data_IF_417487861962
#
_entry.id   IF_417487861962
#
_cell.length_a   1.000
_cell.length_b   1.000
_cell.length_c   1.000
_cell.angle_alpha   90.00
_cell.angle_beta   90.00
_cell.angle_gamma   90.00
#
_symmetry.space_group_name_H-M   'P 1'
#
loop_
_entity.id
_entity.type
_entity.pdbx_description
1 polymer ?
#
# COMPACT_ATOMS: atom_id res chain seq x y z
N UNK A 1 8.92 18.11 -9.13
CA UNK A 1 8.60 17.89 -10.45
C UNK A 1 8.86 16.25 -10.68
N UNK A 2 7.98 15.73 -11.37
CA UNK A 2 7.42 14.74 -12.04
C UNK A 2 9.14 14.07 -12.82
N UNK A 3 9.75 13.14 -12.51
CA UNK A 3 10.92 12.36 -12.84
C UNK A 3 10.69 10.94 -14.04
N UNK A 4 10.73 11.36 -15.09
CA UNK A 4 10.28 10.11 -15.92
C UNK A 4 12.16 9.21 -15.81
N UNK A 5 11.81 7.80 -15.39
CA UNK A 5 12.54 6.69 -15.15
C UNK A 5 12.76 6.22 -16.76
N UNK A 6 14.36 6.21 -16.48
CA UNK A 6 15.09 5.51 -17.54
C UNK A 6 14.63 3.95 -17.64
N UNK A 7 15.12 3.15 -18.54
CA UNK A 7 14.95 1.51 -18.40
C UNK A 7 15.93 0.96 -17.49
N UNK A 8 17.10 1.58 -17.34
CA UNK A 8 18.36 1.07 -16.44
C UNK A 8 17.33 1.41 -14.86
N UNK A 9 16.91 2.49 -14.86
CA UNK A 9 15.96 2.90 -13.30
C UNK A 9 14.72 2.30 -12.99
N UNK A 10 14.30 1.91 -13.88
CA UNK A 10 12.82 0.84 -14.10
C UNK A 10 13.37 -0.70 -13.52
N UNK A 11 14.53 -0.77 -13.87
CA UNK A 11 15.04 -2.39 -13.87
C UNK A 11 15.50 -2.26 -12.41
N UNK A 12 16.12 -1.13 -12.20
CA UNK A 12 16.74 -1.10 -10.33
C UNK A 12 15.01 -1.33 -9.54
N UNK A 13 14.07 -0.43 -9.71
CA UNK A 13 13.18 0.03 -9.27
C UNK A 13 12.47 -1.54 -9.34
N UNK A 14 12.24 -2.28 -10.09
CA UNK A 14 11.90 -3.80 -10.28
C UNK A 14 12.23 -4.51 -9.58
N UNK A 15 13.78 -4.25 -9.47
CA UNK A 15 14.38 -5.38 -8.07
C UNK A 15 14.21 -4.70 -6.89
N UNK A 16 14.18 -3.72 -6.60
CA UNK A 16 13.43 -3.34 -5.27
C UNK A 16 11.77 -3.97 -4.68
N UNK A 17 11.10 -3.69 -5.96
CA UNK A 17 9.99 -3.55 -5.73
C UNK A 17 9.77 -5.61 -5.53
N UNK A 18 10.58 -6.40 -6.95
CA UNK A 18 10.37 -7.73 -6.05
C UNK A 18 11.23 -8.21 -4.62
N UNK A 19 12.02 -7.79 -4.01
CA UNK A 19 12.32 -7.51 -2.49
C UNK A 19 11.20 -7.33 -2.27
N UNK A 20 10.32 -5.96 -2.35
CA UNK A 20 9.15 -5.63 -1.41
C UNK A 20 7.75 -6.60 -1.47
N UNK A 21 7.59 -7.22 -3.06
CA UNK A 21 6.01 -8.26 -3.04
C UNK A 21 7.52 -9.78 -2.26
N UNK A 22 8.25 -10.06 -2.52
CA UNK A 22 8.89 -11.18 -1.41
C UNK A 22 8.81 -11.26 -0.04
N UNK A 23 9.17 -10.07 0.83
CA UNK A 23 8.77 -9.81 1.89
C UNK A 23 7.35 -9.91 2.24
N UNK A 24 6.59 -8.95 1.49
CA UNK A 24 5.17 -9.53 2.03
C UNK A 24 4.40 -10.84 2.11
N UNK A 25 4.80 -11.39 0.93
CA UNK A 25 4.44 -12.92 0.20
C UNK A 25 4.84 -13.59 1.97
N UNK A 26 6.21 -13.50 2.37
CA UNK A 26 6.61 -14.04 3.66
C UNK A 26 5.78 -13.63 4.90
N UNK A 27 5.42 -12.29 5.28
CA UNK A 27 5.07 -11.86 6.26
C UNK A 27 2.92 -12.46 6.08
N UNK A 28 2.90 -12.05 4.91
CA UNK A 28 1.34 -13.22 4.73
C UNK A 28 1.79 -14.46 5.39
N UNK A 29 2.37 -15.30 4.90
CA UNK A 29 2.52 -16.80 5.42
C UNK A 29 2.45 -16.83 7.18
N UNK A 30 3.42 -15.65 7.55
CA UNK A 30 3.72 -15.95 9.03
C UNK A 30 2.44 -15.27 9.83
N UNK A 31 1.77 -14.48 9.29
CA UNK A 31 0.88 -13.63 10.04
C UNK A 31 -0.56 -14.56 10.64
N UNK A 32 -0.33 -14.75 11.77
CA UNK A 32 -1.37 -15.96 12.20
C UNK A 32 -1.74 -15.20 13.77
N UNK A 33 -2.53 -15.88 14.48
CA UNK A 33 -3.43 -15.57 15.39
C UNK A 33 -1.95 -16.48 16.80
N UNK A 34 -1.85 -15.50 17.43
CA UNK A 34 -0.59 -15.36 18.40
C UNK A 34 0.70 -14.50 18.10
N UNK A 35 1.18 -14.25 17.41
CA UNK A 35 1.96 -13.80 16.70
C UNK A 35 1.82 -12.23 17.24
N UNK A 36 2.67 -11.59 17.37
CA UNK A 36 3.00 -10.08 18.03
C UNK A 36 3.41 -9.40 16.67
N UNK A 37 3.02 -8.28 16.23
CA UNK A 37 3.35 -7.38 15.51
C UNK A 37 4.85 -6.44 15.61
N UNK A 38 5.44 -6.74 16.12
CA UNK A 38 7.01 -6.58 16.47
C UNK A 38 7.76 -7.94 16.08
N UNK A 39 6.92 -8.77 16.16
CA UNK A 39 7.70 -10.23 15.18
C UNK A 39 7.66 -10.12 14.32
N UNK A 40 6.58 -9.90 13.14
CA UNK A 40 6.10 -9.30 11.84
C UNK A 40 7.44 -8.62 11.50
N UNK A 41 7.79 -7.30 12.28
CA UNK A 41 9.02 -6.36 11.81
C UNK A 41 10.65 -6.69 12.04
N UNK A 42 10.20 -7.80 12.76
CA UNK A 42 11.86 -8.42 12.84
C UNK A 42 12.20 -9.53 11.43
N UNK A 43 10.81 -10.05 11.12
CA UNK A 43 11.07 -11.06 9.99
C UNK A 43 11.47 -10.60 8.62
N UNK A 44 10.61 -9.57 8.68
CA UNK A 44 10.43 -8.36 7.54
C UNK A 44 11.96 -7.55 7.18
N UNK A 45 12.58 -7.48 8.50
CA UNK A 45 14.31 -6.91 8.80
C UNK A 45 15.25 -7.44 7.94
N UNK A 46 14.86 -8.96 8.61
CA UNK A 46 15.87 -9.84 8.44
C UNK A 46 15.95 -10.32 7.00
N UNK A 47 14.91 -10.80 6.42
CA UNK A 47 14.41 -10.89 5.04
C UNK A 47 14.70 -10.04 4.04
N UNK A 48 14.83 -8.71 4.35
CA UNK A 48 15.01 -7.76 3.77
C UNK A 48 16.59 -7.82 3.56
N UNK A 49 17.63 -7.91 4.63
CA UNK A 49 18.59 -7.67 5.06
C UNK A 49 19.70 -8.35 3.94
N UNK A 50 18.84 -9.90 4.52
CA UNK A 50 19.39 -11.10 3.82
C UNK A 50 19.70 -11.27 2.43
N UNK A 51 18.71 -10.29 1.57
CA UNK A 51 18.95 -10.31 0.01
C UNK A 51 18.98 -8.91 -0.24
N UNK A 52 20.05 -8.48 1.11
CA UNK A 52 20.90 -7.48 0.04
C UNK A 52 20.23 -5.81 0.23
N UNK A 53 19.09 -5.97 0.48
CA UNK A 53 18.34 -4.73 0.65
C UNK A 53 18.14 -3.61 1.88
N UNK A 54 17.61 -2.88 2.30
CA UNK A 54 17.32 -2.04 3.53
C UNK A 54 15.84 -1.85 3.32
N UNK A 55 15.67 -1.48 4.41
CA UNK A 55 14.32 -1.03 4.81
C UNK A 55 14.42 0.45 4.69
N UNK A 56 13.45 1.09 4.17
CA UNK A 56 13.19 2.69 3.61
C UNK A 56 12.24 3.28 4.73
N UNK A 57 11.54 2.56 5.24
CA UNK A 57 10.49 2.89 5.86
C UNK A 57 10.99 3.06 7.87
N UNK A 58 12.36 2.20 7.76
CA UNK A 58 13.04 2.47 8.98
C UNK A 58 13.70 3.84 9.53
N UNK A 59 13.80 4.53 10.15
CA UNK A 59 14.46 5.90 10.48
C UNK A 59 13.64 7.09 9.48
N UNK A 60 12.89 6.78 8.65
CA UNK A 60 11.97 7.72 7.53
C UNK A 60 11.48 8.75 8.79
N UNK A 61 11.18 10.31 8.58
CA UNK A 61 11.39 11.09 9.46
C UNK A 61 10.61 10.99 11.29
N UNK A 62 11.84 9.54 11.44
CA UNK A 62 11.92 9.38 12.69
C UNK A 62 11.03 7.72 12.83
N UNK A 63 10.31 7.36 12.12
CA UNK A 63 9.33 6.36 12.03
C UNK A 63 10.23 4.85 13.13
N UNK A 64 9.68 4.41 13.72
CA UNK A 64 10.76 3.59 14.41
C UNK A 64 11.08 2.29 13.75
N UNK A 65 10.41 1.83 12.98
CA UNK A 65 10.00 0.25 12.43
C UNK A 65 10.34 -0.14 11.06
N UNK A 66 10.57 -1.38 10.69
CA UNK A 66 10.95 -1.67 8.71
C UNK A 66 9.32 -1.67 8.40
N UNK A 67 7.98 -2.05 8.77
CA UNK A 67 6.77 -2.30 8.51
C UNK A 67 6.14 -0.94 8.99
N UNK A 68 4.69 -1.05 8.27
CA UNK A 68 3.62 -0.63 8.83
C UNK A 68 2.80 -1.57 8.94
N UNK A 69 2.41 -2.00 10.51
CA UNK A 69 1.00 -2.89 10.57
C UNK A 69 0.23 -2.55 11.42
N UNK A 70 -0.40 -2.26 10.52
CA UNK A 70 -2.21 -1.26 11.10
C UNK A 70 -3.00 -2.86 11.27
N UNK A 71 -3.78 -2.55 12.48
CA UNK A 71 -4.32 -3.53 13.02
C UNK A 71 -6.33 -2.44 13.23
N UNK A 72 -7.43 -3.32 12.35
CA UNK A 72 -8.53 -3.08 11.99
C UNK A 72 -9.18 -1.44 11.87
N UNK A 73 -9.40 -0.82 12.69
CA UNK A 73 -9.66 0.53 12.57
C UNK A 73 -8.32 1.95 12.22
N UNK A 74 -6.98 1.05 12.15
CA UNK A 74 -5.87 1.89 11.90
C UNK A 74 -5.86 1.66 10.54
N UNK A 75 -5.96 2.77 10.07
CA UNK A 75 -5.80 3.04 8.06
C UNK A 75 -4.33 2.92 7.79
N UNK A 76 -3.51 3.06 8.43
CA UNK A 76 -2.01 3.19 7.49
C UNK A 76 -1.11 4.10 9.17
N UNK A 77 0.66 3.62 8.90
CA UNK A 77 1.11 4.07 9.72
C UNK A 77 1.24 3.08 11.08
N UNK A 78 0.52 1.83 11.32
CA UNK A 78 0.91 1.44 12.44
C UNK A 78 1.84 0.82 13.01
N UNK A 79 2.69 1.52 14.63
CA UNK A 79 4.11 1.14 14.80
C UNK A 79 3.83 -0.11 14.86
N UNK A 80 4.87 -1.06 14.98
CA UNK A 80 4.77 -2.52 15.21
C UNK A 80 5.26 -2.24 17.03
N UNK A 81 4.76 -3.55 17.35
CA UNK A 81 5.17 -3.42 18.94
C UNK A 81 5.04 -5.30 19.48
N UNK A 82 5.98 -5.61 21.06
CA UNK A 82 5.61 -6.52 21.25
C UNK A 82 4.61 -6.69 22.34
N UNK A 83 3.59 -6.07 22.59
CA UNK A 83 2.65 -5.75 23.04
C UNK A 83 1.01 -6.27 22.01
N UNK A 84 1.27 -5.61 21.22
CA UNK A 84 0.05 -6.21 20.17
C UNK A 84 0.49 -7.50 19.60
N UNK A 85 -0.40 -8.32 19.78
CA UNK A 85 -0.56 -9.69 19.10
C UNK A 85 -1.66 -9.99 18.80
N UNK A 86 -2.03 -10.17 17.25
CA UNK A 86 -2.91 -10.60 16.16
C UNK A 86 -3.77 -11.91 17.03
N UNK A 87 -4.87 -11.26 17.07
CA UNK A 87 -6.07 -12.23 17.22
C UNK A 87 -6.65 -12.59 16.34
N UNK A 88 -7.53 -13.89 16.28
CA UNK A 88 -8.40 -14.51 15.76
C UNK A 88 -9.82 -13.25 15.09
N UNK A 89 -10.26 -12.72 14.13
CA UNK A 89 -11.10 -11.90 13.77
C UNK A 89 -10.47 -10.44 13.49
N UNK A 90 -9.21 -10.60 13.82
CA UNK A 90 -8.05 -9.16 13.20
C UNK A 90 -8.55 -9.11 11.99
N UNK A 91 -8.32 -8.04 11.05
CA UNK A 91 -7.43 -7.64 9.68
C UNK A 91 -6.03 -6.91 10.24
N UNK A 92 -5.56 -6.94 9.22
CA UNK A 92 -3.78 -6.76 9.22
C UNK A 92 -3.55 -5.98 8.20
N UNK A 93 -3.16 -4.55 7.94
CA UNK A 93 -2.70 -4.23 6.83
C UNK A 93 -0.96 -4.06 7.38
N UNK A 94 -0.34 -4.58 6.58
CA UNK A 94 1.17 -4.76 6.25
C UNK A 94 1.51 -3.50 5.21
N UNK A 95 2.22 -2.94 5.19
CA UNK A 95 2.77 -1.76 4.28
C UNK A 95 4.35 -1.79 4.52
N UNK A 96 5.17 -2.08 3.37
CA UNK A 96 6.67 -2.01 3.81
C UNK A 96 7.30 -1.41 2.27
N UNK A 97 8.32 -0.46 2.29
CA UNK A 97 8.78 -0.09 1.32
C UNK A 97 10.38 -0.90 1.89
N UNK A 98 11.08 -1.29 0.41
CA UNK A 98 12.32 -2.00 0.58
C UNK A 98 13.35 -1.21 -0.40
N UNK A 99 14.50 -0.89 -0.41
CA UNK A 99 15.38 -0.80 -1.51
C UNK A 99 16.63 -1.12 -1.56
N UNK A 100 17.12 -1.53 -2.64
CA UNK A 100 18.22 -1.58 -3.36
C UNK A 100 18.68 -1.07 -4.08
N UNK A 101 20.26 -0.43 -3.81
CA UNK A 101 21.12 0.01 -4.91
C UNK A 101 20.87 1.65 -5.07
N UNK A 102 19.70 2.00 -4.15
CA UNK A 102 19.58 3.27 -3.62
C UNK A 102 18.12 3.71 -4.46
N UNK A 103 17.71 2.20 -4.84
CA UNK A 103 15.97 2.63 -5.40
C UNK A 103 15.48 1.95 -4.86
N UNK A 104 13.65 2.07 -4.43
CA UNK A 104 12.58 1.66 -3.52
C UNK A 104 11.98 1.16 -4.66
N UNK A 105 11.06 0.04 -3.56
CA UNK A 105 10.00 -0.62 -4.17
C UNK A 105 8.76 -0.66 -2.98
N UNK A 106 8.31 -0.50 -2.95
CA UNK A 106 6.26 0.20 -2.28
C UNK A 106 5.50 -0.89 -2.52
N UNK A 107 4.83 -1.65 -1.62
CA UNK A 107 3.47 -1.93 -1.57
C UNK A 107 2.80 -2.47 -0.25
N UNK A 108 1.82 -2.63 0.12
CA UNK A 108 1.16 -2.63 0.92
C UNK A 108 -0.51 -3.91 0.60
N UNK A 109 -0.52 -4.83 1.99
CA UNK A 109 -2.10 -5.60 1.87
C UNK A 109 -2.50 -5.72 3.16
N UNK A 110 -3.75 -5.93 2.70
CA UNK A 110 -5.16 -6.31 4.14
C UNK A 110 -5.16 -8.00 4.02
N UNK A 111 -4.86 -8.45 5.14
CA UNK A 111 -5.20 -9.71 5.38
C UNK A 111 -6.18 -10.11 6.16
N UNK A 112 -7.24 -11.18 6.76
CA UNK A 112 -7.70 -11.43 7.26
C UNK A 112 -6.90 -12.97 8.60
N UNK A 113 -7.01 -12.10 9.68
CA UNK A 113 -6.00 -13.69 10.60
C UNK A 113 -6.99 -13.80 11.27
N UNK A 114 -7.06 -15.36 10.58
CA UNK A 114 -8.19 -16.44 10.90
C UNK A 114 -9.89 -15.58 10.42
N UNK A 115 -11.18 -16.06 10.55
CA UNK A 115 -12.20 -15.76 10.33
C UNK A 115 -12.60 -14.41 10.67
N UNK A 116 -13.04 -13.71 9.91
CA UNK A 116 -13.46 -12.44 9.88
C UNK A 116 -14.66 -12.38 9.22
N UNK A 117 -15.62 -11.25 10.10
CA UNK A 117 -17.00 -11.07 9.99
C UNK A 117 -17.07 -11.23 8.12
N UNK A 118 -18.58 -11.41 7.65
CA UNK A 118 -18.57 -11.19 6.08
C UNK A 118 -18.14 -9.87 5.81
N UNK A 119 -18.88 -8.82 6.31
CA UNK A 119 -18.61 -7.63 6.10
C UNK A 119 -17.77 -6.80 6.31
N UNK A 120 -16.58 -7.43 6.80
CA UNK A 120 -15.15 -6.89 6.87
C UNK A 120 -14.75 -7.83 5.82
N UNK A 121 -14.51 -9.32 5.71
CA UNK A 121 -14.26 -9.74 4.37
C UNK A 121 -14.48 -9.01 2.90
N UNK A 122 -15.86 -8.55 2.36
CA UNK A 122 -16.53 -7.65 1.62
C UNK A 122 -15.58 -6.76 1.48
N UNK A 123 -15.30 -5.71 2.48
CA UNK A 123 -14.29 -4.51 2.81
C UNK A 123 -12.81 -5.08 2.22
N UNK A 124 -12.36 -6.17 2.52
CA UNK A 124 -10.92 -6.24 2.04
C UNK A 124 -10.95 -6.77 0.48
N UNK A 125 -11.87 -7.39 -0.02
CA UNK A 125 -12.24 -7.61 -1.62
C UNK A 125 -12.72 -6.60 -2.42
N UNK A 126 -13.39 -5.61 -1.80
CA UNK A 126 -13.94 -4.31 -2.49
C UNK A 126 -12.35 -3.48 -2.68
N UNK A 127 -11.69 -3.43 -1.20
CA UNK A 127 -10.34 -2.48 -1.60
C UNK A 127 -9.38 -3.00 -2.33
N UNK A 128 -9.06 -4.36 -2.49
CA UNK A 128 -8.26 -5.13 -3.09
C UNK A 128 -8.78 -5.14 -4.72
N UNK A 129 -10.09 -4.75 -5.33
CA UNK A 129 -10.49 -4.98 -6.48
C UNK A 129 -10.26 -3.36 -6.97
N UNK A 130 -10.65 -2.40 -6.08
CA UNK A 130 -10.14 -0.96 -6.42
C UNK A 130 -9.14 -0.62 -6.55
N UNK A 131 -7.86 -1.06 -6.27
CA UNK A 131 -6.71 -0.83 -6.60
C UNK A 131 -6.77 -1.43 -7.95
N UNK A 132 -6.98 -2.49 -8.50
CA UNK A 132 -7.12 -2.76 -10.03
C UNK A 132 -7.74 -1.94 -10.96
N UNK A 133 -8.75 -1.76 -10.42
CA UNK A 133 -9.98 -0.66 -11.27
C UNK A 133 -8.99 0.79 -11.63
N UNK A 134 -8.09 0.86 -10.38
CA UNK A 134 -7.12 2.54 -10.45
C UNK A 134 -6.14 1.64 -11.54
N UNK A 135 -5.25 0.81 -11.24
CA UNK A 135 -4.46 0.07 -12.36
C UNK A 135 -4.94 0.12 -13.85
N UNK A 136 -5.94 -0.03 -14.10
CA UNK A 136 -6.55 -0.18 -15.40
C UNK A 136 -6.75 1.29 -16.21
N UNK A 137 -5.95 2.26 -15.02
CA UNK A 137 -6.70 3.61 -15.79
C UNK A 137 -5.09 4.11 -16.02
N UNK A 138 -4.08 3.54 -15.76
CA UNK A 138 -2.35 3.45 -16.00
C UNK A 138 -2.30 3.52 -17.39
N UNK A 139 -2.61 4.48 -17.86
CA UNK A 139 -2.49 4.72 -19.26
C UNK A 139 -2.11 5.83 -19.89
N UNK A 140 -1.38 5.56 -21.07
CA UNK A 140 -0.64 7.29 -21.70
C UNK A 140 -1.61 8.27 -22.36
N UNK A 141 -1.71 9.37 -21.65
CA UNK A 141 -2.72 9.93 -22.15
C UNK A 141 -3.65 10.58 -20.91
N UNK A 142 -3.94 9.70 -20.34
CA UNK A 142 -4.99 9.94 -19.15
C UNK A 142 -3.78 10.41 -18.10
N UNK A 143 -5.28 10.93 -17.49
CA UNK A 143 -4.87 12.12 -16.00
C UNK A 143 -4.88 11.36 -15.02
N UNK A 144 -3.81 11.48 -13.93
CA UNK A 144 -4.10 10.79 -12.59
C UNK A 144 -5.19 10.95 -11.55
N UNK A 145 -6.21 11.89 -12.34
CA UNK A 145 -6.97 12.31 -11.72
C UNK A 145 -7.84 10.78 -12.04
N UNK A 146 -7.78 10.02 -13.09
CA UNK A 146 -8.73 9.08 -13.74
C UNK A 146 -8.02 7.90 -12.60
N UNK A 147 -7.37 7.71 -11.92
CA UNK A 147 -6.97 6.56 -11.00
C UNK A 147 -7.73 6.75 -9.92
N UNK A 148 -7.46 7.40 -9.37
CA UNK A 148 -8.32 8.19 -8.05
C UNK A 148 -9.95 8.03 -8.27
N UNK A 149 -10.79 8.30 -9.64
CA UNK A 149 -11.86 8.21 -9.83
C UNK A 149 -12.18 7.04 -9.96
N UNK A 150 -11.85 6.21 -10.87
CA UNK A 150 -11.95 4.79 -10.39
C UNK A 150 -12.19 4.43 -9.25
N UNK A 151 -11.16 4.38 -8.23
CA UNK A 151 -11.14 3.17 -7.00
C UNK A 151 -12.13 4.33 -6.46
N UNK A 152 -12.27 5.70 -6.33
CA UNK A 152 -14.11 6.46 -5.30
C UNK A 152 -15.01 5.89 -6.16
N UNK A 153 -15.39 5.79 -7.55
CA UNK A 153 -16.57 5.35 -8.31
C UNK A 153 -16.92 4.10 -7.47
N UNK A 154 -15.20 3.00 -7.43
CA UNK A 154 -15.97 1.64 -7.24
C UNK A 154 -16.47 1.40 -6.00
N UNK A 155 -15.36 2.07 -4.49
CA UNK A 155 -15.80 1.72 -3.38
C UNK A 155 -17.08 2.58 -2.90
N UNK A 156 -17.41 3.42 -3.56
CA UNK A 156 -18.65 4.39 -3.09
C UNK A 156 -19.67 3.65 -3.34
N UNK A 157 -19.92 2.93 -4.66
CA UNK A 157 -20.59 1.87 -5.18
C UNK A 157 -21.21 1.25 -4.13
N UNK A 158 -19.93 0.44 -3.23
CA UNK A 158 -20.59 -0.06 -2.29
C UNK A 158 -20.83 0.22 -1.07
N UNK A 159 -20.63 1.55 -0.80
CA UNK A 159 -21.32 2.16 0.54
C UNK A 159 -19.76 2.36 1.18
N UNK A 160 -18.64 2.02 0.74
CA UNK A 160 -17.03 2.50 1.53
C UNK A 160 -16.92 3.84 1.37
N UNK A 161 -16.04 4.14 2.67
CA UNK A 161 -15.41 5.61 2.41
C UNK A 161 -14.46 5.48 1.76
N UNK A 162 -13.71 6.55 1.25
CA UNK A 162 -12.50 6.66 0.46
C UNK A 162 -11.63 7.76 1.36
N UNK A 163 -10.47 7.41 1.98
CA UNK A 163 -9.45 8.63 2.75
C UNK A 163 -9.37 9.18 2.00
N UNK A 164 -8.82 10.57 2.52
CA UNK A 164 -8.92 11.60 1.84
C UNK A 164 -7.59 12.73 1.97
N UNK A 165 -7.51 12.31 3.71
CA UNK A 165 -5.81 12.50 4.41
C UNK A 165 -4.47 12.23 3.74
N UNK A 166 -4.35 10.82 2.93
CA UNK A 166 -3.41 10.05 2.54
C UNK A 166 -4.01 10.07 0.98
N UNK A 167 -2.26 9.62 0.33
CA UNK A 167 -2.57 9.87 -1.25
C UNK A 167 -1.68 9.22 -1.49
N UNK A 168 -1.44 8.11 -2.48
CA UNK A 168 -0.35 7.68 -3.67
C UNK A 168 0.05 8.86 -4.03
N UNK A 169 1.70 8.27 -4.21
CA UNK A 169 3.14 8.95 -4.96
C UNK A 169 3.95 8.65 -6.15
N UNK A 170 4.71 8.96 -6.58
CA UNK A 170 5.30 8.30 -7.24
C UNK A 170 6.64 8.12 -6.65
N UNK A 171 7.48 6.97 -7.16
CA UNK A 171 8.51 6.78 -6.26
C UNK A 171 9.62 6.17 -7.33
N UNK A 172 11.05 6.02 -6.85
CA UNK A 172 12.39 6.08 -7.48
C UNK A 172 13.18 5.93 -6.09
N UNK A 173 14.33 6.95 -6.61
CA UNK A 173 15.52 7.15 -5.58
C UNK A 173 14.74 7.92 -4.64
N UNK A 174 13.92 8.85 -4.28
CA UNK A 174 13.55 8.83 -3.00
C UNK A 174 12.32 8.09 -2.88
N UNK A 175 11.66 7.88 -1.85
CA UNK A 175 10.22 6.90 -1.21
C UNK A 175 9.01 7.74 -1.80
N UNK A 176 9.21 8.91 -1.91
CA UNK A 176 8.01 10.02 -2.15
C UNK A 176 8.73 10.90 -3.19
N UNK A 177 7.95 10.67 -4.26
CA UNK A 177 8.22 11.47 -5.10
C UNK A 177 6.98 12.74 -6.23
N UNK A 178 7.07 12.92 -6.72
CA UNK A 178 5.84 13.73 -7.59
C UNK A 178 5.82 12.46 -8.57
N UNK A 179 4.30 12.69 -9.18
CA UNK A 179 3.06 13.00 -8.38
C UNK A 179 2.16 12.82 -7.34
N UNK A 180 1.27 13.45 -6.75
CA UNK A 180 0.35 12.84 -5.57
C UNK A 180 -0.48 11.90 -6.66
N UNK A 181 -1.27 11.08 -5.87
CA UNK A 181 -2.05 10.27 -6.65
C UNK A 181 -3.46 9.98 -5.82
N UNK A 182 -4.04 11.00 -5.63
CA UNK A 182 -5.22 10.54 -4.78
C UNK A 182 -6.16 9.43 -5.33
N UNK A 183 -6.96 8.79 -3.97
CA UNK A 183 -7.55 7.63 -4.66
C UNK A 183 -8.86 8.30 -4.32
N UNK A 184 -9.22 9.45 -5.08
CA UNK A 184 -10.66 10.19 -5.47
C UNK A 184 -10.81 11.33 -6.19
N UNK A 185 -11.21 11.77 -6.73
CA UNK A 185 -11.60 13.28 -7.30
C UNK A 185 -11.98 13.29 -9.07
N UNK A 186 -11.79 14.12 -10.03
CA UNK A 186 -12.14 14.49 -11.06
C UNK A 186 -10.75 13.40 -12.11
N UNK A 187 -11.54 12.71 -13.14
CA UNK A 187 -10.39 11.94 -13.65
C UNK A 187 -9.63 12.68 -14.84
N UNK A 188 -10.40 13.80 -14.92
CA UNK A 188 -9.48 14.93 -15.74
C UNK A 188 -9.15 15.55 -15.62
N UNK A 189 -8.25 15.44 -14.13
CA UNK A 189 -7.12 16.38 -13.49
C UNK A 189 -6.25 15.98 -12.83
N UNK A 190 -5.36 16.91 -12.74
CA UNK A 190 -3.50 16.33 -12.43
C UNK A 190 -2.72 16.44 -13.93
N UNK A 191 -1.28 15.66 -13.28
CA UNK A 191 -1.01 15.43 -14.60
C UNK A 191 -0.87 14.43 -15.49
N UNK A 192 -0.72 14.50 -17.00
CA UNK A 192 -0.90 13.77 -17.62
C UNK A 192 0.43 12.85 -17.84
N UNK A 193 -0.11 11.26 -17.83
CA UNK A 193 0.22 10.40 -17.32
C UNK A 193 1.49 10.00 -18.89
N UNK A 194 2.87 9.77 -18.57
CA UNK A 194 3.57 9.42 -19.61
C UNK A 194 4.60 8.24 -19.37
N UNK A 195 5.07 7.15 -20.23
CA UNK A 195 5.93 6.44 -20.00
C UNK A 195 7.08 6.83 -19.17
N UNK A 196 7.56 5.55 -17.97
CA UNK A 196 8.66 6.31 -17.46
C UNK A 196 8.21 6.94 -16.07
N UNK A 197 6.80 7.21 -16.13
CA UNK A 197 6.45 7.73 -14.56
C UNK A 197 6.00 6.23 -14.08
N UNK A 198 6.46 5.92 -12.34
CA UNK A 198 6.38 5.16 -11.33
C UNK A 198 5.67 5.68 -9.92
N UNK A 199 4.76 4.89 -10.01
CA UNK A 199 3.73 6.03 -9.05
C UNK A 199 3.31 4.65 -8.09
N UNK A 200 2.94 4.86 -7.05
CA UNK A 200 2.31 4.01 -5.69
C UNK A 200 0.48 4.43 -5.91
N UNK A 201 0.36 3.17 -6.21
CA UNK A 201 -1.30 3.42 -6.06
C UNK A 201 -1.90 2.90 -5.04
N UNK A 202 -2.69 3.34 -4.15
CA UNK A 202 -2.44 2.64 -3.00
C UNK A 202 -4.02 2.95 -2.76
N UNK A 203 -4.98 2.92 -2.38
CA UNK A 203 -6.56 2.38 -2.09
C UNK A 203 -6.29 2.42 -0.66
N UNK A 204 -6.98 3.08 0.34
CA UNK A 204 -7.57 3.47 1.59
C UNK A 204 -8.70 3.34 1.96
N UNK A 205 -9.02 2.65 2.32
CA UNK A 205 -10.92 2.04 2.16
C UNK A 205 -11.46 2.00 3.58
N UNK A 206 -12.57 2.79 4.27
CA UNK A 206 -13.13 2.16 5.23
C UNK A 206 -14.30 1.55 5.43
N UNK A 207 -14.83 1.06 6.19
CA UNK A 207 -15.94 0.42 6.58
C UNK A 207 -16.91 1.43 6.80
N UNK A 208 -16.92 2.48 7.25
CA UNK A 208 -17.70 3.37 7.71
C UNK A 208 -17.39 4.97 7.06
N UNK A 209 -17.43 6.08 8.06
CA UNK A 209 -16.25 7.13 7.67
C UNK A 209 -15.04 7.23 7.29
N UNK A 210 -15.07 7.76 5.99
CA UNK A 210 -13.52 8.08 5.46
C UNK A 210 -12.49 8.67 6.50
N UNK A 211 -13.00 10.04 7.65
CA UNK A 211 -12.50 10.61 8.29
C UNK A 211 -11.58 9.64 9.28
N UNK A 212 -10.27 10.54 9.03
CA UNK A 212 -9.37 9.97 10.22
C UNK A 212 -8.46 10.57 11.36
N UNK A 213 -8.10 10.25 12.06
CA UNK A 213 -7.21 11.16 13.04
C UNK A 213 -5.89 10.23 13.47
N UNK A 214 -5.16 11.20 13.18
CA UNK A 214 -3.51 10.82 14.27
C UNK A 214 -3.70 10.16 15.30
N UNK A 215 -3.11 9.24 15.44
CA UNK A 215 -3.17 8.76 17.17
C UNK A 215 -1.62 9.77 18.16
N UNK A 216 -1.50 9.91 19.41
CA UNK A 216 -0.77 10.56 20.22
C UNK A 216 0.80 9.93 20.25
N UNK A 217 0.78 9.18 19.04
CA UNK A 217 2.52 8.66 18.50
C UNK A 217 2.71 9.35 17.44
N UNK A 218 1.88 10.03 16.85
CA UNK A 218 2.22 10.96 15.78
C UNK A 218 2.38 10.58 14.54
N UNK A 219 2.05 8.67 14.19
CA UNK A 219 1.72 8.43 13.12
C UNK A 219 0.57 7.57 13.05
N UNK A 220 0.58 6.77 14.04
CA UNK A 220 -0.69 5.53 13.61
C UNK A 220 -1.99 5.94 13.15
N UNK A 221 -2.38 6.52 12.09
CA UNK A 221 -3.99 7.09 11.32
C UNK A 221 -5.24 6.08 11.84
N UNK A 222 -5.94 6.32 12.49
CA UNK A 222 -7.70 5.69 12.99
C UNK A 222 -8.52 6.20 11.97
N UNK A 223 -9.66 5.29 12.06
CA UNK A 223 -10.85 5.87 11.50
C UNK A 223 -11.49 6.59 12.54
N UNK A 224 -12.28 8.04 12.36
CA UNK A 224 -12.86 8.16 13.40
C UNK A 224 -13.99 7.46 14.57
N UNK A 225 -14.66 6.87 13.52
CA UNK A 225 -16.07 5.87 14.01
C UNK A 225 -15.42 4.37 14.66
N UNK A 226 -14.14 4.23 14.42
CA UNK A 226 -13.65 2.78 15.20
C UNK A 226 -13.95 1.45 14.43
N UNK A 227 -14.32 1.97 12.55
CA UNK A 227 -14.58 0.83 12.06
C UNK A 227 -13.47 0.52 11.48
N UNK A 228 -13.78 -0.95 11.32
CA UNK A 228 -12.56 -1.17 10.39
C UNK A 228 -11.92 -0.53 9.28
N UNK A 229 -10.66 -0.59 8.54
CA UNK A 229 -10.10 -0.32 7.24
C UNK A 229 -9.31 -1.35 6.38
N UNK A 230 -9.08 -1.39 5.38
CA UNK A 230 -8.36 -2.10 4.43
C UNK A 230 -7.57 -1.03 3.50
N UNK A 231 -5.81 -1.60 3.43
CA UNK A 231 -5.24 -1.06 2.68
C UNK A 231 -4.39 -1.76 1.94
N UNK A 232 -4.28 -1.74 0.34
CA UNK A 232 -3.95 -2.21 -0.50
C UNK A 232 -2.94 -1.09 -1.69
N UNK A 233 -1.70 -1.78 -2.19
CA UNK A 233 -1.06 -1.04 -2.72
C UNK A 233 -0.33 -1.70 -3.86
N UNK A 234 0.03 -1.37 -4.78
CA UNK A 234 1.24 -1.72 -5.75
C UNK A 234 2.11 -0.84 -6.57
N UNK A 235 3.30 -0.48 -6.51
CA UNK A 235 4.55 0.09 -7.16
C UNK A 235 4.00 -0.12 -8.82
N UNK A 236 3.70 0.39 -9.61
CA UNK A 236 3.73 0.40 -11.18
C UNK A 236 4.05 1.37 -12.22
N UNK A 237 4.47 0.97 -13.18
CA UNK A 237 4.98 1.56 -14.07
C UNK A 237 4.05 1.79 -14.87
N UNK A 238 4.38 3.42 -16.18
CA UNK A 238 3.47 3.76 -17.19
C UNK A 238 4.34 3.24 -18.26
N UNK A 239 4.12 2.26 -18.94
CA UNK A 239 4.58 1.78 -20.67
C UNK A 239 3.75 2.06 -21.72
N UNK A 240 4.44 2.41 -22.53
CA UNK A 240 3.58 2.62 -24.06
C UNK A 240 2.31 1.85 -24.08
N UNK A 241 2.40 0.43 -23.56
CA UNK A 241 1.64 -0.57 -23.69
C UNK A 241 0.27 -0.93 -22.72
N UNK A 242 0.95 0.50 -21.50
CA UNK A 242 -0.26 0.65 -20.53
C UNK A 242 0.43 -0.06 -19.33
N UNK A 243 -0.25 -0.45 -17.93
CA UNK A 243 0.22 -0.20 -17.16
C UNK A 243 1.24 -1.84 -16.93
N UNK A 244 2.68 -1.71 -16.43
CA UNK A 244 3.29 -2.67 -15.90
C UNK A 244 3.33 -3.04 -13.86
N UNK A 245 2.84 -4.12 -13.69
CA UNK A 245 2.73 -3.97 -11.68
C UNK A 245 4.05 -4.84 -11.70
N UNK A 246 5.26 -3.90 -10.18
CA UNK A 246 6.84 -3.89 -9.92
C UNK A 246 6.65 -5.25 -8.99
N UNK A 247 5.52 -4.40 -8.21
CA UNK A 247 5.34 -5.14 -6.95
C UNK A 247 4.18 -6.56 -7.38
N UNK A 248 3.96 -7.06 -8.68
CA UNK A 248 3.14 -8.30 -8.59
C UNK A 248 3.81 -9.45 -7.48
N UNK A 249 3.00 -10.28 -6.90
CA UNK A 249 3.31 -11.23 -6.10
C UNK A 249 2.90 -12.56 -7.07
N UNK A 250 3.31 -13.56 -6.48
CA UNK A 250 2.63 -15.08 -7.47
C UNK A 250 1.31 -15.02 -6.88
N UNK A 251 0.86 -15.21 -6.03
CA UNK A 251 -1.19 -14.93 -6.22
C UNK A 251 -1.08 -13.77 -6.41
N UNK A 252 -1.64 -13.58 -7.43
CA UNK A 252 -1.65 -11.24 -7.39
C UNK A 252 -3.05 -11.40 -7.05
N UNK A 253 -3.83 -11.84 -6.18
CA UNK A 253 -5.21 -11.49 -5.54
C UNK A 253 -5.25 -12.42 -4.49
N UNK A 254 -5.09 -11.77 -3.12
CA UNK A 254 -4.99 -12.15 -1.63
C UNK A 254 -6.73 -12.53 -1.15
N UNK A 255 -7.39 -11.55 -1.49
CA UNK A 255 -8.93 -12.13 -1.36
C UNK A 255 -9.67 -12.52 -2.35
N UNK A 256 -9.94 -13.97 -1.86
CA UNK A 256 -10.88 -14.96 -2.83
C UNK A 256 -12.03 -14.76 -2.74
#
# INVERSE_FOLDING_TARGET
MIILKSAHEIECIRKASKLTADTLSLLVEKAKPGITTLELDTIAEEYIRSHGGISSCKGYYGFPATICASINEEVVHGIPSAKRKLKNGDVLSIDLVASIDGYHGDSAVTIPIGHVKPDVMKLLKVTEESLFKGIEQVKVGNHIGAIGHAVQTYCEKHGYGVVRDFVGHGLGREMHEDPQIPNYGNPDHGPVMKPGMVLCIEPMITLGSYKVRVLGDDWTAVTIDGKPAAHFEHTVVVTENGPEILTMRDEPRLIK
#
